data_IF_880368111191
#
_entry.id   IF_880368111191
#
_cell.length_a   1.000
_cell.length_b   1.000
_cell.length_c   1.000
_cell.angle_alpha   90.00
_cell.angle_beta   90.00
_cell.angle_gamma   90.00
#
_symmetry.space_group_name_H-M   'P 1'
#
loop_
_entity.id
_entity.type
_entity.pdbx_description
1 polymer ?
#
# COMPACT_ATOMS: atom_id res chain seq x y z
N UNK A 1 4.46 55.43 40.78
CA UNK A 1 3.17 55.97 40.32
C UNK A 1 3.29 55.09 38.59
N UNK A 2 2.41 54.05 39.13
CA UNK A 2 1.33 53.86 38.39
C UNK A 2 1.93 53.49 36.86
N UNK A 3 1.45 51.95 36.22
CA UNK A 3 0.73 51.12 36.40
C UNK A 3 0.65 49.87 35.43
N UNK A 4 -0.03 48.94 36.34
CA UNK A 4 -0.44 47.43 35.72
C UNK A 4 -0.56 47.25 34.59
N UNK A 5 -0.70 46.26 33.69
CA UNK A 5 -1.57 45.49 32.35
C UNK A 5 -0.85 44.24 31.94
N UNK A 6 -2.08 43.70 32.34
CA UNK A 6 -2.07 42.40 32.64
C UNK A 6 -1.72 41.49 31.16
N UNK A 7 -1.36 40.39 31.08
CA UNK A 7 -1.06 39.24 29.90
C UNK A 7 -2.95 38.40 30.13
N UNK A 8 -2.84 38.50 28.54
CA UNK A 8 -4.23 37.25 28.28
C UNK A 8 -3.53 36.54 27.35
N UNK A 9 -3.73 35.38 27.36
CA UNK A 9 -3.56 34.19 26.74
C UNK A 9 -4.70 34.21 25.99
N UNK A 10 -4.37 34.23 24.66
CA UNK A 10 -4.91 33.41 23.25
C UNK A 10 -4.50 32.52 22.25
N UNK A 11 -5.07 31.15 22.68
CA UNK A 11 -6.09 30.44 21.89
C UNK A 11 -5.18 30.24 20.70
N UNK A 12 -4.78 29.76 20.07
CA UNK A 12 -3.66 28.86 18.30
C UNK A 12 -5.44 28.36 17.56
N UNK A 13 -6.04 29.23 16.80
CA UNK A 13 -6.49 28.20 15.95
C UNK A 13 -6.05 28.06 14.42
N UNK A 14 -6.26 27.72 13.42
CA UNK A 14 -5.49 26.33 12.65
C UNK A 14 -6.11 27.69 11.65
N UNK A 15 -5.22 28.54 10.65
CA UNK A 15 -5.13 29.60 9.52
C UNK A 15 -5.38 28.51 8.36
N UNK A 16 -6.81 28.53 7.69
CA UNK A 16 -6.33 27.87 6.35
C UNK A 16 -6.34 29.22 5.79
N UNK A 17 -5.29 28.64 4.38
CA UNK A 17 -4.72 29.52 3.44
C UNK A 17 -5.81 29.31 2.09
N UNK A 18 -6.40 30.16 1.91
CA UNK A 18 -6.95 30.86 0.60
C UNK A 18 -5.65 31.30 0.18
N UNK A 19 -5.61 30.54 -1.52
CA UNK A 19 -4.21 31.49 -1.90
C UNK A 19 -5.12 32.42 -2.81
N UNK A 20 -5.24 33.95 -2.19
CA UNK A 20 -5.51 34.97 -3.22
C UNK A 20 -3.73 35.45 -3.71
N UNK A 21 -3.87 35.30 -5.24
CA UNK A 21 -2.33 35.89 -6.08
C UNK A 21 -2.58 37.48 -5.82
N UNK A 22 -1.59 37.65 -5.00
CA UNK A 22 -1.71 39.19 -5.50
C UNK A 22 -0.61 39.75 -6.53
N UNK A 23 -0.86 40.04 -7.35
CA UNK A 23 -0.10 40.61 -8.47
C UNK A 23 0.44 41.86 -8.33
N UNK A 24 1.95 42.30 -8.28
CA UNK A 24 2.06 43.66 -7.98
C UNK A 24 2.94 43.79 -9.02
N UNK A 25 2.64 44.20 -9.57
CA UNK A 25 3.94 45.46 -10.36
C UNK A 25 5.08 46.09 -9.96
N UNK A 26 6.08 45.94 -10.55
CA UNK A 26 7.32 46.80 -9.81
C UNK A 26 7.94 46.66 -11.09
N UNK A 27 8.25 47.54 -12.19
CA UNK A 27 9.04 47.78 -13.17
C UNK A 27 10.45 47.65 -12.47
N UNK A 28 11.40 47.04 -13.18
CA UNK A 28 13.05 47.54 -13.35
C UNK A 28 13.69 46.37 -14.47
N UNK A 29 14.35 47.19 -15.42
CA UNK A 29 14.85 46.42 -16.15
C UNK A 29 16.02 45.73 -16.07
N UNK A 30 16.43 44.62 -15.34
CA UNK A 30 17.36 43.63 -15.17
C UNK A 30 17.08 42.79 -16.33
N UNK A 31 18.02 42.48 -16.23
CA UNK A 31 18.58 40.74 -17.76
C UNK A 31 18.24 39.82 -16.77
N UNK A 32 17.41 39.09 -16.44
CA UNK A 32 16.74 38.01 -15.82
C UNK A 32 16.88 37.03 -16.84
N UNK A 33 18.09 36.26 -16.43
CA UNK A 33 18.98 35.18 -16.81
C UNK A 33 18.22 33.89 -16.05
N UNK A 34 16.75 33.85 -16.22
CA UNK A 34 15.53 32.42 -15.64
C UNK A 34 16.59 31.65 -16.89
N UNK A 35 16.90 30.43 -16.15
CA UNK A 35 17.74 29.48 -16.21
C UNK A 35 16.20 28.53 -17.17
N UNK A 36 16.60 28.50 -18.53
CA UNK A 36 15.52 27.49 -19.13
C UNK A 36 14.26 26.67 -18.55
N UNK A 37 13.35 27.46 -19.10
CA UNK A 37 12.06 26.36 -18.28
C UNK A 37 12.29 25.33 -18.93
N UNK A 38 12.76 24.30 -18.50
CA UNK A 38 13.12 22.82 -19.14
C UNK A 38 11.38 22.27 -19.17
N UNK A 39 11.06 22.14 -20.79
CA UNK A 39 9.98 21.85 -20.85
C UNK A 39 9.87 20.06 -20.33
N UNK A 40 9.33 20.44 -19.04
CA UNK A 40 8.99 19.07 -18.23
C UNK A 40 8.41 17.97 -18.87
N UNK A 41 8.68 17.05 -19.98
CA UNK A 41 7.90 15.86 -20.31
C UNK A 41 7.38 15.33 -19.15
N UNK A 42 5.90 15.32 -18.89
CA UNK A 42 4.92 14.53 -18.16
C UNK A 42 5.59 13.00 -17.81
N UNK A 43 6.54 12.42 -18.89
CA UNK A 43 6.47 11.17 -18.33
C UNK A 43 8.03 10.43 -17.85
N UNK A 44 9.00 11.93 -17.55
CA UNK A 44 10.03 12.46 -17.25
C UNK A 44 10.34 11.32 -15.79
N UNK A 45 11.06 10.40 -15.01
CA UNK A 45 11.06 10.22 -13.83
C UNK A 45 11.83 10.86 -13.23
N UNK A 46 10.98 10.66 -11.76
CA UNK A 46 11.82 11.91 -10.92
C UNK A 46 13.06 11.40 -10.52
N UNK A 47 13.56 10.08 -10.72
CA UNK A 47 15.52 9.98 -10.98
C UNK A 47 16.17 10.82 -11.58
N UNK A 48 15.72 11.05 -13.01
CA UNK A 48 16.50 11.88 -13.72
C UNK A 48 16.71 13.75 -13.38
N UNK A 49 15.34 13.40 -12.84
CA UNK A 49 14.87 15.31 -12.77
C UNK A 49 15.75 14.82 -11.05
N UNK A 50 15.93 15.07 -10.05
CA UNK A 50 17.28 14.40 -8.85
C UNK A 50 18.48 14.90 -9.15
N UNK A 51 18.82 13.42 -10.34
CA UNK A 51 20.34 13.63 -10.78
C UNK A 51 20.55 14.69 -11.39
N UNK A 52 19.92 15.39 -12.30
CA UNK A 52 19.96 17.15 -12.88
C UNK A 52 19.95 17.95 -11.58
N UNK A 53 19.01 17.92 -10.86
CA UNK A 53 19.17 19.16 -9.90
C UNK A 53 20.57 18.96 -8.84
N UNK A 54 21.63 18.05 -9.22
CA UNK A 54 22.75 17.26 -8.20
C UNK A 54 22.76 16.71 -7.25
N UNK A 55 22.81 15.43 -6.87
CA UNK A 55 22.62 14.46 -6.24
C UNK A 55 24.58 14.29 -5.54
N UNK A 56 24.21 14.57 -3.95
CA UNK A 56 25.42 14.36 -2.95
C UNK A 56 25.46 13.29 -2.11
N UNK A 57 26.88 13.07 -1.79
CA UNK A 57 26.56 11.81 -0.99
C UNK A 57 26.21 11.72 0.55
N UNK A 58 25.67 13.31 0.60
CA UNK A 58 25.08 13.51 2.09
C UNK A 58 23.40 12.73 1.66
N UNK A 59 22.83 12.95 0.42
CA UNK A 59 21.46 12.61 -0.02
C UNK A 59 21.49 11.61 -0.15
N UNK A 60 22.73 10.56 -0.73
CA UNK A 60 22.39 9.48 -0.80
C UNK A 60 22.44 8.67 0.67
N UNK A 61 23.22 9.14 1.84
CA UNK A 61 23.51 8.63 3.36
C UNK A 61 21.45 8.69 3.51
N UNK A 62 21.08 9.94 3.47
CA UNK A 62 19.59 9.95 4.02
C UNK A 62 18.71 9.03 2.79
N UNK A 63 18.98 9.02 1.87
CA UNK A 63 18.38 7.81 0.77
C UNK A 63 18.36 6.25 1.54
N UNK A 64 19.62 5.68 1.64
CA UNK A 64 20.68 5.06 2.28
C UNK A 64 19.67 4.69 3.84
N UNK A 65 19.47 5.47 4.31
CA UNK A 65 18.75 5.22 5.72
C UNK A 65 17.28 4.93 6.12
N UNK A 66 16.78 5.96 5.06
CA UNK A 66 15.51 5.62 4.79
C UNK A 66 14.99 4.48 4.05
N UNK A 67 15.65 4.20 3.10
CA UNK A 67 15.46 2.78 2.44
C UNK A 67 15.57 1.57 3.21
N UNK A 68 16.56 1.66 3.76
CA UNK A 68 16.75 0.17 5.18
C UNK A 68 15.75 0.95 6.43
N UNK A 69 15.37 1.82 6.91
CA UNK A 69 13.98 1.62 7.78
C UNK A 69 12.87 1.06 7.10
N UNK A 70 12.31 1.72 6.04
CA UNK A 70 11.55 1.30 5.30
C UNK A 70 11.73 -0.57 4.76
N UNK A 71 12.59 -0.72 4.13
CA UNK A 71 13.27 -2.30 4.20
C UNK A 71 12.67 -3.42 5.34
N UNK A 72 13.28 -2.87 6.13
CA UNK A 72 12.99 -3.26 7.79
C UNK A 72 11.51 -3.59 8.18
N UNK A 73 10.55 -2.35 7.44
CA UNK A 73 9.36 -2.49 7.82
C UNK A 73 8.11 -3.34 6.63
N UNK A 74 8.86 -3.09 5.51
CA UNK A 74 8.02 -4.14 4.25
C UNK A 74 8.36 -5.53 4.21
N UNK A 75 9.80 -6.06 4.54
CA UNK A 75 10.20 -7.38 4.89
C UNK A 75 8.93 -8.17 5.16
N UNK A 76 8.33 -8.35 6.94
CA UNK A 76 7.16 -9.18 7.21
C UNK A 76 5.78 -8.76 6.70
N UNK A 77 6.10 -7.40 6.15
CA UNK A 77 4.29 -7.24 5.62
C UNK A 77 4.18 -7.52 4.26
N UNK A 78 5.34 -7.88 3.36
CA UNK A 78 4.87 -8.32 2.22
C UNK A 78 5.22 -10.01 2.04
N UNK A 79 5.47 -10.60 3.06
CA UNK A 79 5.63 -11.65 3.25
C UNK A 79 4.23 -12.06 4.04
N UNK A 80 3.35 -11.26 4.54
CA UNK A 80 1.97 -11.01 5.33
C UNK A 80 1.28 -11.14 4.19
N UNK A 81 1.12 -10.11 3.33
CA UNK A 81 0.11 -9.77 2.05
C UNK A 81 0.19 -10.79 1.16
N UNK A 82 1.00 -11.43 0.72
CA UNK A 82 1.19 -12.53 -0.17
C UNK A 82 0.53 -13.78 0.74
N UNK A 83 0.63 -13.92 1.81
CA UNK A 83 0.03 -15.25 2.17
C UNK A 83 -1.55 -14.86 2.36
N UNK A 84 -1.80 -14.00 3.09
CA UNK A 84 -3.01 -13.28 2.72
C UNK A 84 -4.07 -13.34 1.33
N UNK A 85 -3.28 -13.24 0.61
CA UNK A 85 -3.59 -13.31 -0.39
C UNK A 85 -3.24 -14.66 -1.24
N UNK A 86 -3.36 -15.66 -0.56
CA UNK A 86 -3.04 -17.50 -1.37
C UNK A 86 -2.10 -16.86 -1.96
N UNK A 87 -1.27 -16.18 -1.97
CA UNK A 87 0.76 -16.52 -2.73
C UNK A 87 1.34 -16.85 -1.27
N UNK A 88 2.25 -17.46 -2.20
CA UNK A 88 3.54 -18.26 -1.31
C UNK A 88 4.32 -17.57 -1.10
N UNK A 89 4.84 -17.07 0.34
CA UNK A 89 5.68 -15.69 0.69
C UNK A 89 5.98 -15.14 0.28
N UNK A 90 7.26 -15.64 -0.71
CA UNK A 90 8.13 -15.08 -1.59
C UNK A 90 7.86 -14.18 -2.24
N UNK A 91 6.80 -14.45 -3.10
CA UNK A 91 6.08 -13.80 -4.00
C UNK A 91 5.99 -12.32 -3.90
N UNK A 92 5.69 -12.19 -2.20
CA UNK A 92 5.30 -10.89 -1.77
C UNK A 92 6.75 -10.11 -1.63
N UNK A 93 8.01 -11.29 -1.34
CA UNK A 93 9.30 -10.21 -1.47
C UNK A 93 9.48 -9.71 -2.74
N UNK A 94 9.56 -11.10 -3.62
CA UNK A 94 9.58 -10.44 -4.97
C UNK A 94 8.86 -9.51 -5.93
N UNK A 95 8.09 -9.16 -5.28
CA UNK A 95 6.90 -7.97 -5.72
C UNK A 95 7.83 -6.64 -5.01
N UNK A 96 8.06 -6.76 -3.67
CA UNK A 96 8.94 -5.37 -3.40
C UNK A 96 10.23 -5.49 -3.66
N UNK A 97 11.16 -6.62 -4.23
CA UNK A 97 11.92 -6.06 -4.87
C UNK A 97 12.00 -5.71 -6.16
N UNK A 98 11.53 -6.36 -6.89
CA UNK A 98 11.35 -5.55 -8.19
C UNK A 98 11.05 -4.87 -8.80
N UNK A 99 9.31 -5.15 -8.54
CA UNK A 99 8.68 -3.97 -8.15
C UNK A 99 8.48 -2.37 -7.46
N UNK A 100 8.99 -2.67 -6.49
CA UNK A 100 9.70 -1.32 -5.46
C UNK A 100 10.97 -1.00 -6.11
N UNK A 101 12.07 -1.87 -6.69
CA UNK A 101 12.89 -0.81 -7.84
C UNK A 101 12.23 0.19 -8.76
N UNK A 102 11.45 -0.75 -9.70
CA UNK A 102 11.13 -0.14 -10.81
C UNK A 102 10.13 1.05 -10.45
N UNK A 103 9.11 0.67 -9.54
CA UNK A 103 8.29 2.22 -9.22
C UNK A 103 9.58 3.07 -9.02
N UNK A 104 10.56 3.06 -8.03
CA UNK A 104 11.28 4.18 -7.90
C UNK A 104 12.27 4.84 -8.92
N UNK A 105 12.83 3.73 -9.91
CA UNK A 105 13.32 4.04 -10.42
C UNK A 105 12.70 4.98 -12.00
N UNK A 106 11.91 4.39 -11.95
CA UNK A 106 10.83 5.06 -13.05
C UNK A 106 9.35 5.99 -12.75
N UNK A 107 9.57 5.97 -11.48
CA UNK A 107 8.43 6.45 -11.14
C UNK A 107 8.42 8.49 -10.77
N UNK A 108 7.17 9.05 -10.92
CA UNK A 108 6.65 10.35 -11.08
C UNK A 108 6.51 10.66 -9.73
N UNK A 109 6.93 9.96 -8.52
CA UNK A 109 6.93 10.33 -7.39
C UNK A 109 8.42 10.08 -6.72
N UNK A 110 9.15 11.62 -6.17
CA UNK A 110 10.30 11.39 -5.12
C UNK A 110 10.11 10.10 -4.19
N UNK A 111 9.20 10.03 -4.05
CA UNK A 111 8.85 9.07 -2.21
C UNK A 111 8.15 8.29 -2.53
N UNK A 112 7.99 7.49 -3.53
CA UNK A 112 6.99 6.46 -3.53
C UNK A 112 7.78 5.22 -3.35
N UNK A 113 6.96 4.22 -2.60
CA UNK A 113 7.90 3.27 -2.31
C UNK A 113 6.94 1.80 -3.00
N UNK A 114 7.21 1.34 -3.98
CA UNK A 114 6.30 0.06 -4.18
C UNK A 114 6.17 -0.87 -3.53
N UNK A 115 5.47 -2.13 -3.76
CA UNK A 115 5.67 -3.25 -3.19
C UNK A 115 3.79 -3.46 -3.55
N UNK A 116 3.76 -5.00 -2.69
CA UNK A 116 2.26 -5.70 -2.46
C UNK A 116 1.63 -4.98 -1.47
N UNK A 117 0.60 -4.45 -1.68
CA UNK A 117 -0.25 -4.12 -0.79
C UNK A 117 -1.25 -4.03 -0.56
N UNK A 118 -2.00 -3.84 0.85
CA UNK A 118 -3.06 -4.79 1.33
C UNK A 118 -4.15 -4.62 1.05
N UNK A 119 -4.85 -3.91 -0.05
CA UNK A 119 -5.95 -2.90 -0.58
C UNK A 119 -5.87 -4.22 -2.08
N UNK A 120 -5.21 -5.12 -2.54
CA UNK A 120 -5.18 -6.13 -3.57
C UNK A 120 -5.12 -7.08 -2.97
N UNK A 121 -5.52 -7.77 -1.53
CA UNK A 121 -5.17 -9.19 -0.54
C UNK A 121 -6.62 -9.78 -1.25
N UNK A 122 -7.78 -9.41 -1.25
CA UNK A 122 -9.05 -10.13 -1.65
C UNK A 122 -9.07 -10.49 -3.37
N UNK A 123 -9.06 -9.51 -4.44
CA UNK A 123 -8.77 -9.50 -5.50
C UNK A 123 -7.54 -10.30 -6.10
N UNK A 124 -6.26 -10.36 -5.65
CA UNK A 124 -5.40 -11.16 -5.79
C UNK A 124 -6.00 -12.50 -5.73
N UNK A 125 -6.18 -12.63 -4.11
CA UNK A 125 -6.63 -13.95 -3.48
C UNK A 125 -8.11 -14.47 -4.86
N UNK A 126 -8.84 -13.88 -4.96
CA UNK A 126 -9.94 -14.11 -5.58
C UNK A 126 -9.42 -14.75 -7.39
N UNK A 127 -8.44 -14.27 -7.77
CA UNK A 127 -7.68 -14.51 -9.02
C UNK A 127 -7.30 -15.70 -8.85
N UNK A 128 -6.55 -15.71 -7.89
CA UNK A 128 -5.54 -17.07 -7.26
C UNK A 128 -6.60 -18.54 -7.42
N UNK A 129 -7.65 -18.06 -6.61
CA UNK A 129 -8.55 -19.53 -6.26
C UNK A 129 -9.24 -19.51 -8.06
N UNK A 130 -9.25 -18.70 -8.85
CA UNK A 130 -10.35 -19.27 -9.88
C UNK A 130 -9.32 -19.31 -11.31
N UNK A 131 -8.41 -19.14 -11.20
CA UNK A 131 -7.13 -18.75 -12.28
C UNK A 131 -6.11 -19.28 -11.98
N UNK A 132 -5.72 -20.10 -10.50
CA UNK A 132 -4.26 -19.83 -10.18
C UNK A 132 -3.24 -19.12 -10.28
N UNK A 133 -2.00 -19.37 -9.71
CA UNK A 133 -0.73 -18.17 -9.69
C UNK A 133 -0.56 -17.84 -11.34
N UNK A 134 -1.00 -18.80 -12.28
CA UNK A 134 -0.52 -18.23 -13.51
C UNK A 134 -1.62 -17.28 -14.08
N UNK A 135 -2.80 -17.78 -13.77
CA UNK A 135 -3.72 -16.64 -14.27
C UNK A 135 -3.31 -15.08 -13.48
N UNK A 136 -2.69 -15.05 -12.17
CA UNK A 136 -2.72 -13.65 -11.53
C UNK A 136 -1.82 -13.21 -12.29
N UNK A 137 -0.54 -14.20 -12.80
CA UNK A 137 0.51 -13.27 -13.11
C UNK A 137 0.26 -13.03 -14.75
N UNK A 138 -0.76 -13.62 -15.64
CA UNK A 138 -0.66 -12.98 -17.05
C UNK A 138 -2.08 -12.14 -16.47
N UNK A 139 -3.26 -11.63 -15.72
CA UNK A 139 -3.96 -10.89 -15.44
C UNK A 139 -3.05 -9.09 -14.63
N UNK A 140 -1.87 -9.72 -13.68
CA UNK A 140 -1.01 -8.52 -13.53
C UNK A 140 -0.26 -7.85 -14.50
N UNK A 141 0.74 -9.22 -15.93
CA UNK A 141 0.79 -7.79 -16.81
C UNK A 141 -0.14 -7.64 -17.62
N UNK A 142 -1.11 -7.84 -17.91
CA UNK A 142 -2.49 -7.22 -18.50
C UNK A 142 -2.33 -5.55 -17.64
N UNK A 143 -2.98 -5.82 -16.89
CA UNK A 143 -2.82 -4.94 -15.97
C UNK A 143 -1.88 -3.56 -15.87
N UNK A 144 -0.77 -4.14 -16.07
CA UNK A 144 0.43 -3.51 -15.99
C UNK A 144 0.43 -2.70 -17.95
N UNK A 145 -0.37 -3.55 -18.77
CA UNK A 145 -0.16 -2.76 -20.11
C UNK A 145 -1.18 -1.87 -20.08
N UNK A 146 -2.72 -2.46 -19.32
CA UNK A 146 -3.83 -1.21 -19.19
C UNK A 146 -2.97 0.14 -18.81
N UNK A 147 -2.63 -0.14 -17.56
CA UNK A 147 -1.90 1.17 -16.76
C UNK A 147 -0.69 2.11 -17.73
N UNK A 148 0.10 1.62 -18.96
CA UNK A 148 0.86 2.21 -19.40
C UNK A 148 0.04 2.70 -20.90
N UNK A 149 -0.84 2.29 -21.35
CA UNK A 149 -1.93 2.49 -21.97
C UNK A 149 -2.40 3.97 -21.43
N UNK A 150 -3.01 4.19 -19.59
CA UNK A 150 -4.17 4.67 -19.65
C UNK A 150 -3.31 6.48 -19.24
N UNK A 151 -1.91 5.96 -18.83
CA UNK A 151 -0.65 7.05 -18.61
C UNK A 151 -0.35 7.68 -19.93
N UNK A 152 -0.19 7.29 -21.11
CA UNK A 152 -0.07 7.55 -22.47
C UNK A 152 -1.33 8.48 -22.94
N UNK A 153 -2.60 7.88 -22.84
CA UNK A 153 -3.73 9.04 -23.00
C UNK A 153 -3.98 9.87 -21.80
N UNK A 154 -3.19 10.09 -21.28
CA UNK A 154 -3.09 10.74 -20.01
C UNK A 154 -4.22 10.76 -18.63
N UNK A 155 -4.49 9.82 -18.05
CA UNK A 155 -5.69 9.10 -17.62
C UNK A 155 -5.22 9.63 -15.98
N UNK A 156 -4.07 9.63 -15.79
CA UNK A 156 -3.41 9.90 -14.79
C UNK A 156 -4.16 11.35 -13.98
N UNK A 157 -4.63 12.19 -14.69
CA UNK A 157 -5.45 13.10 -13.99
C UNK A 157 -6.89 13.27 -13.20
N UNK A 158 -7.50 11.99 -13.83
CA UNK A 158 -8.74 11.71 -13.80
C UNK A 158 -9.00 11.10 -11.65
N UNK A 159 -7.64 10.36 -11.60
CA UNK A 159 -7.94 9.81 -10.38
C UNK A 159 -8.38 10.91 -9.54
N UNK A 160 -7.96 12.32 -9.43
CA UNK A 160 -8.04 13.73 -9.06
C UNK A 160 -9.47 13.73 -8.29
N UNK A 161 -10.73 13.51 -9.45
CA UNK A 161 -11.92 13.85 -9.18
C UNK A 161 -12.30 12.58 -8.52
N UNK A 162 -12.00 11.40 -7.86
CA UNK A 162 -12.65 10.28 -7.09
C UNK A 162 -13.15 11.06 -5.61
N UNK A 163 -14.37 10.97 -5.11
CA UNK A 163 -14.52 11.72 -4.24
C UNK A 163 -13.86 10.95 -2.76
N UNK A 164 -13.75 12.03 -2.14
CA UNK A 164 -13.18 11.73 -0.73
C UNK A 164 -13.90 10.71 0.00
N UNK A 165 -15.27 10.78 -0.03
CA UNK A 165 -16.22 9.77 1.38
C UNK A 165 -15.94 8.74 0.40
N UNK A 166 -15.66 8.24 -0.95
CA UNK A 166 -15.64 6.99 -1.68
C UNK A 166 -14.37 6.23 -1.70
N UNK A 167 -13.13 6.93 -1.73
CA UNK A 167 -11.94 6.04 -0.74
C UNK A 167 -11.99 5.80 0.57
N UNK A 168 -12.84 6.62 1.33
CA UNK A 168 -12.81 5.91 2.87
C UNK A 168 -13.99 5.31 2.96
N UNK A 169 -14.84 5.05 2.31
CA UNK A 169 -15.62 4.24 2.36
C UNK A 169 -14.74 2.91 1.64
N UNK A 170 -14.33 2.87 0.83
CA UNK A 170 -13.75 2.06 0.41
C UNK A 170 -11.97 0.91 0.67
N UNK A 171 -11.75 1.96 1.63
CA UNK A 171 -10.61 1.49 2.52
C UNK A 171 -11.26 1.10 3.60
N UNK A 172 -12.21 1.18 4.28
CA UNK A 172 -12.79 0.75 5.44
C UNK A 172 -13.24 -0.81 4.92
N UNK A 173 -13.90 -0.71 3.91
CA UNK A 173 -14.57 -1.86 3.08
C UNK A 173 -13.05 -2.92 3.34
N UNK A 174 -12.45 -2.59 2.70
CA UNK A 174 -11.49 -3.32 2.31
C UNK A 174 -10.57 -3.88 4.45
N UNK A 175 -10.28 -3.11 4.48
CA UNK A 175 -9.96 -3.11 5.98
C UNK A 175 -10.91 -4.42 6.77
N UNK A 176 -11.98 -4.40 6.44
CA UNK A 176 -12.77 -5.60 7.24
C UNK A 176 -12.96 -7.20 6.44
N UNK A 177 -12.72 -7.10 5.27
CA UNK A 177 -12.24 -8.09 4.25
C UNK A 177 -10.45 -8.43 4.79
N UNK A 178 -9.82 -7.63 5.13
CA UNK A 178 -8.31 -7.95 5.44
C UNK A 178 -8.44 -8.82 6.78
N UNK A 179 -9.16 -8.09 7.66
CA UNK A 179 -9.20 -8.73 9.39
C UNK A 179 -9.70 -9.69 9.18
N UNK A 180 -11.02 -10.20 8.28
CA UNK A 180 -11.83 -11.46 8.49
C UNK A 180 -10.70 -12.65 7.79
N UNK A 181 -10.01 -12.49 7.05
CA UNK A 181 -8.70 -13.39 6.37
C UNK A 181 -7.82 -13.43 6.88
N UNK A 182 -7.77 -12.84 8.65
CA UNK A 182 -6.64 -13.24 9.35
C UNK A 182 -6.94 -13.71 10.36
N UNK A 183 -8.65 -14.27 10.49
CA UNK A 183 -9.14 -14.93 11.76
C UNK A 183 -8.53 -16.46 11.68
N UNK A 184 -8.29 -17.02 10.43
CA UNK A 184 -7.45 -18.46 10.57
C UNK A 184 -6.42 -18.19 11.13
N UNK A 185 -5.71 -17.83 10.74
CA UNK A 185 -4.47 -18.00 11.41
C UNK A 185 -3.88 -17.31 12.79
N UNK A 186 -4.70 -16.29 13.36
CA UNK A 186 -4.90 -15.51 14.52
C UNK A 186 -4.99 -16.53 15.65
N UNK A 187 -6.25 -17.41 14.84
CA UNK A 187 -6.53 -18.30 16.27
C UNK A 187 -6.13 -20.12 15.76
N UNK A 188 -4.86 -19.81 14.73
CA UNK A 188 -4.82 -20.99 14.38
C UNK A 188 -5.00 -22.22 14.30
N UNK A 189 -6.74 -22.03 13.58
CA UNK A 189 -7.42 -22.66 12.85
C UNK A 189 -7.35 -23.98 12.11
N UNK A 190 -7.86 -25.04 12.16
CA UNK A 190 -8.04 -26.39 11.20
C UNK A 190 -8.98 -26.12 10.33
N UNK A 191 -9.06 -25.63 9.43
CA UNK A 191 -10.47 -25.62 8.33
C UNK A 191 -10.78 -27.30 7.46
N UNK A 192 -11.32 -27.81 7.22
CA UNK A 192 -11.74 -28.54 6.85
C UNK A 192 -11.87 -29.06 5.61
N UNK A 193 -12.03 -27.63 4.50
CA UNK A 193 -11.92 -27.09 3.09
C UNK A 193 -11.21 -25.74 2.86
N UNK A 194 -11.60 -25.64 1.26
CA UNK A 194 -10.42 -24.35 1.37
C UNK A 194 -11.50 -23.39 2.08
N UNK A 195 -10.55 -22.26 2.15
CA UNK A 195 -11.13 -20.65 2.74
C UNK A 195 -12.20 -20.18 2.00
N UNK A 196 -13.69 -19.45 1.95
CA UNK A 196 -14.14 -19.28 0.76
C UNK A 196 -13.82 -17.52 0.86
N UNK A 197 -14.35 -17.68 -0.39
CA UNK A 197 -13.71 -16.26 -1.04
C UNK A 197 -14.68 -14.75 -0.17
N UNK A 198 -15.99 -15.29 -0.36
CA UNK A 198 -17.03 -14.53 0.07
C UNK A 198 -16.89 -14.29 1.79
N UNK A 199 -17.47 -12.94 2.36
CA UNK A 199 -17.32 -12.68 3.86
C UNK A 199 -18.20 -13.81 4.72
N UNK A 200 -19.69 -14.21 3.95
CA UNK A 200 -20.25 -14.69 5.09
C UNK A 200 -20.26 -15.89 4.82
N UNK A 201 -19.88 -16.61 3.96
CA UNK A 201 -19.34 -18.14 4.06
C UNK A 201 -18.18 -18.29 4.52
N UNK A 202 -17.27 -17.40 4.36
CA UNK A 202 -16.03 -17.44 5.31
C UNK A 202 -16.11 -17.63 7.36
N UNK A 203 -16.61 -16.47 7.09
CA UNK A 203 -16.95 -16.20 8.93
C UNK A 203 -17.82 -17.28 9.26
N UNK A 204 -18.47 -17.92 8.46
CA UNK A 204 -19.46 -19.14 8.74
C UNK A 204 -18.44 -20.33 9.15
N UNK A 205 -17.49 -20.60 7.91
CA UNK A 205 -16.48 -21.45 8.24
C UNK A 205 -15.41 -21.33 9.44
N UNK A 206 -15.06 -20.23 9.36
CA UNK A 206 -14.02 -20.06 10.35
C UNK A 206 -15.06 -20.12 11.99
N UNK A 207 -16.32 -19.78 12.34
CA UNK A 207 -17.22 -20.41 13.28
C UNK A 207 -16.96 -22.10 13.28
N UNK A 208 -17.65 -22.74 12.18
CA UNK A 208 -17.20 -23.88 12.48
C UNK A 208 -16.28 -24.54 12.87
N UNK A 209 -15.25 -23.96 12.48
CA UNK A 209 -13.75 -24.40 13.05
C UNK A 209 -13.10 -24.20 14.42
N UNK A 210 -13.88 -22.96 15.07
CA UNK A 210 -13.46 -22.33 16.29
C UNK A 210 -13.36 -23.64 17.20
N UNK A 211 -13.88 -24.82 17.48
CA UNK A 211 -13.44 -25.75 18.60
C UNK A 211 -11.98 -26.03 18.11
N UNK A 212 -10.83 -26.05 16.54
CA UNK A 212 -9.78 -26.25 16.35
C UNK A 212 -8.92 -25.22 17.20
N UNK A 213 -9.34 -24.02 17.66
CA UNK A 213 -8.49 -22.81 17.98
C UNK A 213 -7.29 -23.40 18.43
N UNK A 214 -6.15 -22.95 18.59
CA UNK A 214 -4.84 -23.02 18.86
C UNK A 214 -4.41 -21.70 19.93
N UNK A 215 -4.89 -22.28 21.47
CA UNK A 215 -4.35 -21.67 22.09
C UNK A 215 -2.96 -20.85 22.55
N UNK A 216 -2.01 -21.07 21.36
CA UNK A 216 -0.48 -21.00 21.52
C UNK A 216 -0.40 -19.76 20.25
N UNK A 217 -1.20 -19.93 19.34
CA UNK A 217 -0.99 -19.29 18.12
C UNK A 217 -1.76 -18.02 18.44
N UNK A 218 -2.79 -17.91 19.26
CA UNK A 218 -3.60 -16.77 20.07
C UNK A 218 -2.93 -15.80 20.70
N UNK A 219 -1.77 -16.75 21.68
CA UNK A 219 -1.19 -15.99 22.66
C UNK A 219 -0.08 -15.44 22.00
N UNK A 220 0.45 -15.65 20.84
CA UNK A 220 1.21 -15.35 20.29
C UNK A 220 0.91 -13.77 19.18
N UNK A 221 -0.11 -14.14 18.72
CA UNK A 221 -0.76 -12.98 17.81
C UNK A 221 -0.77 -12.10 18.62
N UNK A 222 -1.14 -12.15 20.09
CA UNK A 222 -1.77 -11.24 21.12
C UNK A 222 -0.76 -10.88 21.48
N UNK A 223 0.60 -11.10 22.17
CA UNK A 223 1.56 -10.50 22.30
C UNK A 223 2.67 -10.13 21.40
N UNK A 224 2.19 -9.99 19.95
CA UNK A 224 2.97 -9.53 18.98
C UNK A 224 2.54 -8.30 18.51
N UNK A 225 0.94 -8.33 18.79
CA UNK A 225 -0.17 -7.25 18.94
C UNK A 225 0.60 -6.18 19.77
N UNK A 226 0.42 -6.99 21.16
CA UNK A 226 1.09 -5.76 22.48
C UNK A 226 2.46 -5.16 22.17
N UNK A 227 2.94 -6.44 21.90
CA UNK A 227 4.97 -5.57 21.04
C UNK A 227 5.10 -4.80 20.41
N UNK A 228 4.09 -4.50 19.21
CA UNK A 228 3.91 -3.61 18.31
C UNK A 228 3.20 -2.38 18.61
N UNK A 229 2.55 -2.68 19.22
CA UNK A 229 1.41 -1.11 20.36
C UNK A 229 2.56 -0.28 21.30
N UNK A 230 3.07 -1.77 21.95
CA UNK A 230 3.81 -1.00 22.89
C UNK A 230 5.19 -0.18 22.57
N UNK A 231 5.69 -0.26 21.51
CA UNK A 231 7.03 0.24 20.96
C UNK A 231 6.53 1.52 20.21
N UNK A 232 5.45 1.40 19.59
CA UNK A 232 4.99 2.71 19.06
C UNK A 232 4.53 3.64 19.85
N UNK A 233 4.17 2.89 21.08
CA UNK A 233 3.86 4.50 22.14
C UNK A 233 4.85 4.68 22.94
N UNK A 234 5.94 4.21 23.17
CA UNK A 234 7.23 4.41 23.94
C UNK A 234 8.49 4.73 22.96
N UNK A 235 8.65 4.17 22.11
CA UNK A 235 9.64 4.51 21.35
C UNK A 235 9.38 4.09 19.71
N UNK A 236 8.72 5.45 19.39
CA UNK A 236 7.96 5.51 17.85
C UNK A 236 9.17 5.20 16.93
N UNK A 237 10.15 5.54 17.32
CA UNK A 237 11.40 5.43 16.00
C UNK A 237 12.01 4.08 15.85
N UNK A 238 11.81 3.16 16.89
CA UNK A 238 12.41 1.97 16.70
C UNK A 238 11.07 0.82 15.77
N UNK A 239 11.96 -0.08 15.07
CA UNK A 239 11.23 -0.75 13.67
C UNK A 239 10.06 -1.62 15.03
N UNK A 240 9.31 -1.65 15.31
CA UNK A 240 8.28 -2.32 15.83
C UNK A 240 8.04 -3.27 15.26
N UNK A 241 7.45 -3.63 13.58
CA UNK A 241 7.23 -5.28 13.53
C UNK A 241 8.55 -5.93 13.36
N UNK A 242 9.32 -5.56 12.85
CA UNK A 242 10.09 -6.50 13.15
C UNK A 242 11.13 -6.54 14.19
N UNK A 243 11.00 -5.98 15.31
CA UNK A 243 11.14 -6.90 16.18
C UNK A 243 9.95 -7.82 17.07
N UNK A 244 9.26 -7.07 16.78
CA UNK A 244 8.04 -8.14 17.12
C UNK A 244 8.02 -9.46 16.39
N UNK A 245 8.69 -9.32 15.43
CA UNK A 245 8.39 -10.70 14.48
C UNK A 245 9.52 -11.76 14.61
N UNK A 246 10.75 -11.10 15.50
CA UNK A 246 11.87 -11.84 15.77
C UNK A 246 11.80 -12.09 17.22
N UNK A 247 10.71 -11.53 17.64
CA UNK A 247 10.53 -11.85 19.54
C UNK A 247 9.66 -12.97 19.60
N UNK A 248 8.63 -13.17 18.39
CA UNK A 248 7.57 -13.83 18.30
C UNK A 248 8.36 -15.29 17.66
N UNK A 249 8.96 -15.34 16.37
CA UNK A 249 10.01 -16.20 16.29
C UNK A 249 10.43 -16.99 17.08
N UNK A 250 11.85 -16.34 17.88
CA UNK A 250 12.64 -16.64 18.38
C UNK A 250 11.79 -17.23 19.78
N UNK A 251 10.66 -17.34 20.43
CA UNK A 251 10.01 -17.68 21.68
C UNK A 251 9.18 -19.05 20.55
N UNK A 252 8.46 -19.00 19.59
CA UNK A 252 8.17 -19.63 19.25
C UNK A 252 9.43 -21.14 18.59
N UNK A 253 10.35 -20.66 18.67
CA UNK A 253 11.72 -21.89 18.17
C UNK A 253 11.95 -22.51 19.30
N UNK A 254 12.11 -21.06 20.50
CA UNK A 254 12.98 -21.61 21.63
C UNK A 254 12.14 -22.59 22.96
N UNK A 255 10.52 -22.64 22.86
CA UNK A 255 9.73 -23.31 23.59
C UNK A 255 9.42 -24.05 22.65
N UNK A 256 9.74 -24.44 21.13
CA UNK A 256 9.04 -25.51 20.80
C UNK A 256 7.52 -25.21 20.49
N UNK A 257 7.00 -24.65 20.52
CA UNK A 257 5.69 -23.74 20.63
C UNK A 257 4.41 -24.62 19.55
N UNK A 258 3.25 -25.50 19.48
CA UNK A 258 3.33 -26.19 17.97
C UNK A 258 2.35 -25.14 17.51
N UNK A 259 3.27 -24.20 16.63
CA UNK A 259 2.35 -23.21 15.74
C UNK A 259 2.53 -23.25 14.57
N UNK A 260 1.77 -23.15 13.10
CA UNK A 260 2.46 -23.03 12.19
C UNK A 260 3.15 -21.95 11.66
N UNK A 261 4.67 -22.24 10.90
CA UNK A 261 5.58 -20.98 10.47
C UNK A 261 5.77 -21.08 8.94
N UNK A 262 5.90 -20.30 8.52
CA UNK A 262 6.70 -20.16 6.98
C UNK A 262 7.05 -21.70 6.41
N UNK A 263 7.92 -21.85 7.11
CA UNK A 263 8.58 -23.20 6.99
C UNK A 263 8.16 -24.74 7.09
N UNK A 264 6.96 -24.60 7.97
CA UNK A 264 6.59 -25.75 7.90
C UNK A 264 4.87 -25.75 6.59
N UNK A 265 4.50 -24.93 6.69
CA UNK A 265 3.51 -25.03 5.70
C UNK A 265 4.08 -24.10 4.15
N UNK A 266 5.01 -23.25 3.90
CA UNK A 266 5.37 -23.50 2.43
C UNK A 266 6.42 -23.88 2.39
N UNK A 267 7.42 -24.84 3.01
CA UNK A 267 8.85 -25.18 2.92
C UNK A 267 9.84 -24.45 2.82
N UNK A 268 9.75 -22.98 3.24
CA UNK A 268 10.80 -21.72 3.27
C UNK A 268 11.02 -20.76 2.29
N UNK A 269 11.46 -20.33 2.42
CA UNK A 269 12.13 -18.82 1.64
C UNK A 269 13.20 -19.19 0.92
N UNK A 270 13.16 -19.00 -0.39
CA UNK A 270 14.28 -19.14 -1.50
C UNK A 270 15.28 -18.41 -0.67
N UNK A 271 16.33 -18.49 -1.11
CA UNK A 271 18.12 -17.47 -1.14
C UNK A 271 18.46 -17.24 -2.10
N UNK A 272 17.98 -16.84 -3.20
CA UNK A 272 18.24 -16.31 -4.42
C UNK A 272 16.63 -16.14 -5.13
N UNK A 273 16.67 -14.91 -6.19
CA UNK A 273 15.80 -14.71 -7.10
C UNK A 273 15.68 -15.66 -8.49
N UNK A 274 14.44 -16.14 -8.54
CA UNK A 274 14.42 -16.69 -9.50
C UNK A 274 14.87 -16.14 -11.21
N UNK A 275 14.89 -16.70 -12.33
CA UNK A 275 15.50 -16.05 -13.30
C UNK A 275 14.29 -16.09 -13.87
N UNK A 276 14.19 -14.71 -15.05
CA UNK A 276 12.79 -14.46 -15.60
C UNK A 276 12.04 -15.16 -16.00
N UNK A 277 11.07 -15.54 -16.06
CA UNK A 277 10.42 -16.87 -16.90
C UNK A 277 8.82 -16.35 -17.21
N UNK A 278 8.75 -16.11 -18.62
CA UNK A 278 7.16 -15.80 -19.17
C UNK A 278 6.18 -17.48 -17.91
N UNK A 279 5.18 -16.74 -17.20
CA UNK A 279 4.17 -17.26 -17.07
C UNK A 279 3.25 -18.32 -18.08
N UNK A 280 2.95 -19.52 -17.88
CA UNK A 280 2.18 -20.52 -18.12
C UNK A 280 1.12 -19.84 -18.99
N UNK A 281 0.80 -20.14 -20.22
CA UNK A 281 -0.58 -19.68 -20.94
C UNK A 281 -1.28 -20.77 -20.99
N UNK A 282 -0.88 -22.01 -20.72
CA UNK A 282 -1.56 -23.48 -20.49
C UNK A 282 -2.98 -23.25 -19.97
N UNK A 283 -4.58 -23.42 -20.45
CA UNK A 283 -5.52 -23.25 -19.87
C UNK A 283 -5.87 -21.68 -19.00
N UNK A 284 -5.29 -20.85 -19.99
CA UNK A 284 -5.62 -19.49 -19.51
C UNK A 284 -5.79 -19.01 -20.71
N UNK A 285 -7.89 -18.12 -20.68
CA UNK A 285 -8.09 -17.49 -21.78
C UNK A 285 -7.98 -16.51 -21.03
N UNK A 286 -7.20 -15.01 -21.97
CA UNK A 286 -6.58 -14.07 -21.88
C UNK A 286 -8.15 -13.22 -21.74
N UNK A 287 -9.15 -13.51 -22.67
CA UNK A 287 -10.57 -13.03 -22.49
C UNK A 287 -11.22 -13.04 -21.39
N UNK A 288 -11.09 -14.00 -20.98
CA UNK A 288 -11.59 -14.55 -19.40
C UNK A 288 -10.70 -13.62 -18.06
N UNK A 289 -9.09 -13.19 -18.65
CA UNK A 289 -9.01 -12.99 -17.25
C UNK A 289 -8.96 -10.95 -17.35
N UNK A 290 -9.27 -10.68 -18.61
CA UNK A 290 -9.56 -9.36 -18.81
C UNK A 290 -10.24 -8.50 -17.93
N UNK A 291 -11.27 -8.50 -17.15
CA UNK A 291 -12.28 -8.29 -15.66
C UNK A 291 -11.22 -7.68 -14.85
N UNK A 292 -10.60 -8.60 -14.48
CA UNK A 292 -9.29 -9.30 -13.35
C UNK A 292 -8.39 -8.29 -14.07
N UNK A 293 -7.54 -8.04 -15.31
CA UNK A 293 -6.27 -7.06 -15.65
C UNK A 293 -7.42 -5.88 -15.06
N UNK A 294 -8.63 -5.05 -16.26
CA UNK A 294 -9.21 -3.80 -15.88
C UNK A 294 -9.00 -3.69 -14.31
N UNK A 295 -9.64 -4.43 -13.25
CA UNK A 295 -9.60 -4.26 -12.29
C UNK A 295 -8.63 -4.44 -10.99
N UNK A 296 -7.49 -4.77 -11.54
CA UNK A 296 -5.70 -4.36 -10.59
C UNK A 296 -5.35 -3.34 -11.70
N UNK A 297 -5.62 -2.66 -13.01
CA UNK A 297 -4.97 -1.98 -13.38
C UNK A 297 -5.25 -0.47 -12.99
N UNK A 298 -6.81 -0.41 -12.28
CA UNK A 298 -8.17 0.76 -11.60
C UNK A 298 -7.26 0.99 -10.44
N UNK A 299 -7.93 -0.54 -9.54
CA UNK A 299 -7.30 -0.15 -8.16
C UNK A 299 -6.02 0.15 -8.31
N UNK A 300 -5.21 -0.38 -8.60
CA UNK A 300 -3.96 0.14 -8.83
C UNK A 300 -3.40 1.19 -9.20
N UNK A 301 -3.88 2.01 -10.26
CA UNK A 301 -3.77 3.70 -10.67
C UNK A 301 -4.05 4.51 -9.45
N UNK A 302 -5.50 3.74 -9.03
CA UNK A 302 -5.84 5.25 -7.57
C UNK A 302 -5.30 4.99 -6.47
N UNK A 303 -4.78 3.49 -6.13
CA UNK A 303 -3.93 3.61 -4.92
C UNK A 303 -2.52 4.20 -5.19
N UNK A 304 -1.81 3.53 -6.10
CA UNK A 304 -0.63 4.38 -6.50
C UNK A 304 -0.86 6.16 -6.64
N UNK A 305 -1.82 6.75 -7.25
CA UNK A 305 -1.80 7.71 -7.32
C UNK A 305 -1.88 8.62 -6.03
N UNK A 306 -3.18 8.34 -5.33
CA UNK A 306 -3.53 8.25 -4.01
C UNK A 306 -2.14 8.57 -2.81
N UNK A 307 -1.24 7.50 -3.07
CA UNK A 307 0.19 7.42 -2.38
C UNK A 307 0.91 8.31 -2.71
N UNK A 308 1.08 9.12 -3.97
CA UNK A 308 2.03 9.97 -4.21
C UNK A 308 1.56 11.48 -3.64
N UNK A 309 0.11 11.52 -3.84
CA UNK A 309 -0.84 12.86 -2.94
C UNK A 309 -0.55 13.00 -1.66
N UNK A 310 -0.50 11.64 -0.81
CA UNK A 310 0.01 11.50 0.79
C UNK A 310 1.56 11.74 0.57
N UNK A 311 2.37 11.49 -0.06
CA UNK A 311 3.64 12.57 0.03
C UNK A 311 3.74 13.45 -0.51
N UNK A 312 3.22 13.85 -1.64
CA UNK A 312 2.84 15.23 -1.67
C UNK A 312 2.50 16.34 -0.49
N UNK A 313 1.92 15.58 -0.09
CA UNK A 313 0.95 16.71 0.89
C UNK A 313 2.38 16.70 2.32
N UNK A 314 2.95 15.65 2.67
CA UNK A 314 3.76 15.53 3.62
C UNK A 314 4.94 16.25 3.52
N UNK A 315 5.67 16.89 2.27
CA UNK A 315 6.52 17.10 1.53
C UNK A 315 6.74 18.49 0.95
N UNK A 316 5.45 18.82 0.41
CA UNK A 316 5.60 20.38 -0.59
C UNK A 316 5.89 20.05 -1.98
N UNK A 317 6.02 18.82 -2.16
CA UNK A 317 7.01 18.75 -3.72
C UNK A 317 5.52 17.34 -4.44
N UNK A 318 5.11 18.45 -5.78
CA UNK A 318 4.37 17.67 -6.74
C UNK A 318 4.83 16.07 -7.60
N UNK A 319 4.40 15.51 -7.45
CA UNK A 319 4.35 14.18 -8.27
C UNK A 319 4.06 14.43 -10.02
N UNK A 320 4.53 13.65 -10.63
CA UNK A 320 4.27 13.52 -11.88
C UNK A 320 3.09 12.10 -12.74
N UNK A 321 1.30 12.72 -12.36
CA UNK A 321 0.86 11.14 -12.33
C UNK A 321 0.72 10.27 -13.50
N UNK A 322 1.39 10.85 -14.51
CA UNK A 322 1.37 10.16 -15.96
C UNK A 322 2.73 9.08 -15.77
N UNK A 323 3.80 10.33 -15.20
CA UNK A 323 5.28 9.05 -15.36
C UNK A 323 4.98 8.47 -14.14
N UNK A 324 3.99 8.18 -12.75
CA UNK A 324 4.13 7.57 -11.70
C UNK A 324 3.20 6.24 -12.49
N UNK A 325 2.03 6.24 -13.25
CA UNK A 325 1.26 5.37 -13.90
C UNK A 325 2.05 4.23 -14.97
N UNK A 326 3.37 4.99 -15.53
CA UNK A 326 4.02 4.61 -16.38
C UNK A 326 4.81 3.19 -15.59
N UNK A 327 5.60 4.14 -14.68
CA UNK A 327 6.10 3.04 -13.84
C UNK A 327 5.42 1.76 -12.96
N UNK A 328 4.17 2.03 -12.60
CA UNK A 328 3.51 0.83 -12.49
C UNK A 328 3.63 0.04 -13.26
N UNK A 329 2.89 0.71 -14.70
CA UNK A 329 2.55 -0.24 -15.74
C UNK A 329 3.81 -1.10 -15.94
N UNK A 330 4.95 -0.92 -16.25
CA UNK A 330 6.18 -1.19 -16.29
C UNK A 330 6.31 -2.18 -15.28
N UNK A 331 6.24 -1.73 -13.92
CA UNK A 331 6.22 -2.84 -12.87
C UNK A 331 5.64 -3.86 -13.10
N UNK A 332 4.41 -4.01 -12.93
CA UNK A 332 3.23 -5.03 -13.23
C UNK A 332 3.29 -5.57 -14.26
N UNK A 333 3.84 -5.31 -15.29
CA UNK A 333 4.45 -6.13 -16.40
C UNK A 333 5.82 -6.97 -16.00
N UNK A 334 6.56 -6.25 -15.50
CA UNK A 334 7.92 -7.18 -15.20
C UNK A 334 7.81 -7.92 -14.15
N UNK A 335 7.40 -7.90 -12.84
CA UNK A 335 6.92 -8.39 -11.79
C UNK A 335 6.78 -9.68 -11.76
N UNK A 336 5.45 -9.85 -12.11
CA UNK A 336 5.35 -11.56 -12.94
C UNK A 336 6.42 -12.22 -13.05
N UNK A 337 7.37 -11.75 -14.27
CA UNK A 337 8.35 -12.62 -14.70
C UNK A 337 9.16 -13.07 -13.80
N UNK A 338 9.41 -12.48 -12.28
CA UNK A 338 9.99 -12.89 -11.00
C UNK A 338 8.91 -13.23 -10.46
N UNK A 339 8.07 -14.02 -10.69
CA UNK A 339 6.90 -14.89 -9.72
C UNK A 339 6.05 -13.73 -8.43
N UNK A 340 6.93 -12.80 -8.97
CA UNK A 340 5.74 -11.97 -7.81
C UNK A 340 4.15 -11.73 -8.76
N UNK A 341 3.86 -10.87 -6.89
CA UNK A 341 2.37 -10.55 -7.64
C UNK A 341 2.48 -9.18 -8.00
N UNK A 342 0.85 -8.54 -7.81
CA UNK A 342 0.80 -7.27 -8.33
C UNK A 342 1.53 -6.30 -7.60
N UNK A 343 1.96 -5.44 -7.84
CA UNK A 343 2.74 -4.22 -7.17
C UNK A 343 1.72 -3.24 -7.51
N UNK A 344 2.06 -2.09 -6.05
CA UNK A 344 1.39 -0.55 -6.43
C UNK A 344 2.35 0.32 -5.36
N UNK A 345 2.32 1.67 -5.58
CA UNK A 345 3.09 2.09 -4.27
C UNK A 345 2.02 2.03 -3.65
N UNK A 346 2.47 2.44 -1.97
CA UNK A 346 1.91 1.73 -1.05
C UNK A 346 2.08 3.51 0.03
N UNK A 347 0.84 3.63 0.84
CA UNK A 347 0.70 5.06 1.74
C UNK A 347 1.59 4.70 2.86
N UNK A 348 1.24 3.41 3.54
CA UNK A 348 2.33 3.20 4.53
C UNK A 348 3.40 3.33 4.02
N UNK A 349 4.01 2.82 3.50
CA UNK A 349 5.53 2.90 3.37
C UNK A 349 5.95 4.26 2.53
N UNK A 350 5.20 4.33 1.80
CA UNK A 350 5.73 6.21 1.26
C UNK A 350 5.58 7.14 2.37
N UNK A 351 4.72 7.07 3.14
CA UNK A 351 4.81 7.81 4.35
C UNK A 351 5.83 7.62 5.66
N UNK A 352 6.40 6.12 5.64
CA UNK A 352 7.28 5.88 6.10
C UNK A 352 8.54 6.37 5.76
N UNK A 353 8.87 6.27 4.26
CA UNK A 353 9.98 6.91 3.74
C UNK A 353 10.31 8.16 3.78
N UNK A 354 9.30 8.95 3.71
CA UNK A 354 9.24 10.76 4.03
C UNK A 354 9.29 10.60 5.93
N UNK A 355 8.88 10.08 6.13
CA UNK A 355 9.42 10.38 7.76
C UNK A 355 10.22 10.12 8.38
N UNK A 356 11.50 8.60 8.07
CA UNK A 356 12.85 8.79 7.99
C UNK A 356 13.43 9.34 7.19
N UNK A 357 12.98 10.50 6.04
CA UNK A 357 14.06 11.86 6.03
C UNK A 357 14.94 11.62 4.36
N UNK A 358 13.73 10.48 4.03
CA UNK A 358 14.09 10.24 2.30
C UNK A 358 14.61 11.73 1.17
N UNK A 359 15.21 11.64 0.58
CA UNK A 359 15.81 12.73 -0.21
C UNK A 359 15.13 12.70 -1.46
N UNK A 360 14.86 11.72 -2.59
CA UNK A 360 14.31 10.85 -3.40
C UNK A 360 14.13 9.90 -3.92
N UNK A 361 13.94 9.07 -5.16
CA UNK A 361 13.94 8.11 -5.83
C UNK A 361 14.67 6.80 -5.26
N UNK A 362 16.01 7.14 -4.49
CA UNK A 362 17.29 6.18 -4.58
C UNK A 362 16.86 5.67 -3.62
N UNK A 363 16.11 6.44 -1.94
CA UNK A 363 15.54 5.45 -1.06
C UNK A 363 14.64 4.04 -1.33
N UNK A 364 13.91 4.77 -2.19
CA UNK A 364 12.73 3.51 -2.83
C UNK A 364 14.12 2.52 -3.25
N UNK A 365 15.28 2.82 -4.23
CA UNK A 365 15.79 1.80 -4.96
C UNK A 365 16.18 1.13 -3.58
N UNK A 366 16.58 1.74 -2.84
CA UNK A 366 18.18 1.07 -1.59
C UNK A 366 16.98 0.34 -0.82
N UNK A 367 15.50 -0.02 -0.44
CA UNK A 367 14.56 -0.17 -0.20
C UNK A 367 14.62 -1.73 -0.61
N UNK A 368 14.73 -1.52 -1.98
CA UNK A 368 14.31 -2.89 -2.72
C UNK A 368 15.41 -3.56 -2.40
N UNK A 369 16.85 -3.10 -2.53
CA UNK A 369 18.59 -3.39 -2.33
C UNK A 369 18.71 -4.60 -1.00
N UNK A 370 17.35 -3.76 -0.14
CA UNK A 370 17.59 -4.34 1.06
C UNK A 370 17.30 -5.69 1.29
N UNK A 371 15.97 -5.22 1.22
CA UNK A 371 15.11 -6.31 0.82
C UNK A 371 15.54 -7.68 -0.12
N UNK A 372 16.55 -7.35 -0.68
CA UNK A 372 16.92 -8.32 -1.26
C UNK A 372 17.91 -8.64 -0.41
N UNK A 373 18.67 -8.49 0.50
CA UNK A 373 19.97 -8.66 0.52
C UNK A 373 19.67 -9.37 2.12
N UNK A 374 18.67 -9.26 2.47
CA UNK A 374 17.68 -9.73 3.76
C UNK A 374 17.19 -11.05 3.14
N UNK A 375 16.46 -11.47 1.77
CA UNK A 375 15.99 -12.21 1.29
C UNK A 375 17.13 -13.23 1.48
N UNK A 376 18.13 -13.04 0.63
CA UNK A 376 19.44 -13.65 0.18
C UNK A 376 20.32 -14.28 1.63
N UNK A 377 20.26 -13.32 2.60
CA UNK A 377 21.11 -13.76 4.00
C UNK A 377 20.32 -14.44 5.00
N UNK A 378 18.98 -14.05 5.05
CA UNK A 378 18.44 -14.40 6.31
C UNK A 378 16.94 -15.20 5.62
N UNK A 379 16.93 -15.82 4.75
CA UNK A 379 15.58 -16.81 4.49
C UNK A 379 15.57 -18.14 5.59
N UNK A 380 16.84 -18.51 6.10
CA UNK A 380 16.75 -19.35 7.04
C UNK A 380 15.91 -19.00 7.84
N UNK A 381 16.12 -17.96 8.41
CA UNK A 381 15.86 -17.36 9.63
C UNK A 381 13.82 -16.78 9.48
N UNK A 382 13.68 -16.49 8.04
CA UNK A 382 12.42 -16.02 7.71
C UNK A 382 11.14 -17.17 7.73
N UNK A 383 11.78 -18.40 7.74
CA UNK A 383 11.33 -20.30 7.68
C UNK A 383 10.61 -19.95 9.20
N UNK A 384 11.19 -19.52 9.94
CA UNK A 384 10.93 -19.57 11.80
C UNK A 384 9.75 -18.83 12.10
N UNK A 385 9.48 -17.54 10.90
CA UNK A 385 7.98 -16.72 11.39
C UNK A 385 6.97 -17.64 11.83
N UNK A 386 5.99 -17.45 12.70
CA UNK A 386 5.30 -18.08 12.73
C UNK A 386 4.59 -17.32 11.97
N UNK A 387 2.74 -17.95 11.25
CA UNK A 387 1.71 -17.35 10.80
C UNK A 387 1.17 -16.42 11.55
N UNK A 388 0.73 -17.07 13.26
CA UNK A 388 0.06 -16.29 13.58
C UNK A 388 0.69 -14.52 13.93
N UNK A 389 2.13 -14.59 14.17
CA UNK A 389 2.70 -13.36 14.45
C UNK A 389 2.27 -12.28 13.06
N UNK A 390 2.53 -12.92 11.73
CA UNK A 390 1.96 -12.22 10.35
C UNK A 390 0.60 -11.71 10.35
N UNK A 391 -0.10 -12.49 10.89
CA UNK A 391 -1.73 -12.25 10.61
C UNK A 391 -2.19 -11.45 12.09
N UNK A 392 -1.15 -11.39 12.78
CA UNK A 392 -1.18 -10.37 14.14
C UNK A 392 -0.64 -8.52 13.42
N UNK A 393 0.44 -8.99 13.01
CA UNK A 393 0.70 -7.84 11.44
C UNK A 393 -0.47 -7.65 10.90
N UNK A 394 -0.81 -7.94 10.00
CA UNK A 394 -2.17 -7.75 9.02
C UNK A 394 -3.10 -7.16 9.90
N UNK A 395 -3.61 -7.56 10.87
CA UNK A 395 -4.93 -7.38 11.95
C UNK A 395 -4.90 -6.01 12.03
N UNK A 396 -3.40 -5.33 12.32
CA UNK A 396 -2.92 -4.16 13.18
C UNK A 396 -3.12 -3.10 11.78
N UNK A 397 -2.58 -3.88 10.66
CA UNK A 397 -2.53 -3.00 9.48
C UNK A 397 -3.85 -2.85 9.14
N UNK A 398 -5.15 -3.68 9.11
CA UNK A 398 -6.13 -3.70 8.75
C UNK A 398 -7.06 -2.26 9.53
N UNK A 399 -6.68 -2.60 10.75
CA UNK A 399 -7.36 -1.31 11.57
C UNK A 399 -6.52 -0.07 11.70
N UNK A 400 -5.47 -0.40 11.42
CA UNK A 400 -5.15 1.50 10.98
C UNK A 400 -5.17 2.22 9.66
N UNK A 401 -5.93 0.69 8.62
CA UNK A 401 -6.28 1.68 7.38
C UNK A 401 -7.72 2.04 7.65
N UNK A 402 -8.65 1.92 8.78
CA UNK A 402 -9.61 2.65 8.96
C UNK A 402 -9.48 4.02 9.48
N UNK A 403 -9.43 4.91 8.34
CA UNK A 403 -9.76 6.42 8.62
C UNK A 403 -10.68 6.96 9.48
N UNK A 404 -10.71 6.69 10.68
CA UNK A 404 -11.29 7.32 11.80
C UNK A 404 -11.97 8.56 11.67
N UNK A 405 -10.52 9.37 11.73
CA UNK A 405 -10.98 10.74 12.16
C UNK A 405 -11.23 11.25 10.70
N UNK A 406 -11.58 10.54 9.64
CA UNK A 406 -11.62 11.19 8.32
C UNK A 406 -13.17 10.85 8.17
N UNK A 407 -13.82 9.84 8.59
CA UNK A 407 -15.25 9.33 8.96
C UNK A 407 -15.79 10.47 9.88
N UNK A 408 -15.50 11.14 11.04
CA UNK A 408 -15.78 11.47 11.81
C UNK A 408 -15.94 12.94 11.38
N UNK A 409 -15.28 13.29 10.43
CA UNK A 409 -15.48 14.59 9.54
C UNK A 409 -16.66 14.45 8.61
N UNK A 410 -17.11 13.57 8.06
CA UNK A 410 -18.44 13.35 7.30
C UNK A 410 -19.66 13.63 7.70
N UNK A 411 -19.82 15.15 8.23
CA UNK A 411 -20.73 15.37 8.92
C UNK A 411 -21.83 15.35 8.58
N UNK A 412 -22.06 15.47 6.91
CA UNK A 412 -23.25 15.53 6.41
C UNK A 412 -23.80 14.60 5.37
N UNK A 413 -25.08 14.27 5.41
CA UNK A 413 -25.98 12.63 5.22
C UNK A 413 -25.22 12.29 4.10
N UNK A 414 -25.32 13.45 2.43
CA UNK A 414 -24.80 12.95 1.35
C UNK A 414 -23.50 12.56 1.29
N UNK A 415 -22.06 13.20 1.75
CA UNK A 415 -20.84 11.98 2.22
C UNK A 415 -20.85 10.67 3.02
N UNK A 416 -21.82 10.72 3.87
CA UNK A 416 -21.93 9.61 5.04
C UNK A 416 -22.67 8.74 3.86
N UNK A 417 -23.56 9.20 3.45
CA UNK A 417 -24.68 8.00 2.34
C UNK A 417 -23.31 7.12 1.45
N UNK A 418 -22.60 8.15 0.47
CA UNK A 418 -21.85 7.62 -0.42
C UNK A 418 -20.98 6.49 0.23
N UNK A 419 -20.17 6.81 1.92
CA UNK A 419 -19.71 6.05 2.66
C UNK A 419 -19.88 4.97 2.25
N UNK A 420 -21.30 4.77 3.10
CA UNK A 420 -22.13 3.82 3.79
C UNK A 420 -22.17 2.73 1.97
N UNK A 421 -22.81 3.02 1.07
CA UNK A 421 -22.96 2.53 -0.14
C UNK A 421 -21.64 1.80 -0.33
N UNK A 422 -20.89 2.57 -0.64
CA UNK A 422 -19.74 2.62 -0.99
C UNK A 422 -18.57 1.12 0.06
N UNK A 423 -18.77 1.21 1.33
CA UNK A 423 -18.38 0.21 2.37
C UNK A 423 -19.06 -1.08 1.90
N UNK A 424 -20.55 -0.93 2.12
CA UNK A 424 -21.50 -2.19 2.18
C UNK A 424 -20.97 -2.81 0.67
N UNK A 425 -21.28 -2.08 -0.60
CA UNK A 425 -20.98 -2.72 -1.73
C UNK A 425 -19.81 -3.26 -1.49
N UNK A 426 -18.54 -2.90 -1.19
CA UNK A 426 -17.51 -3.28 -1.09
C UNK A 426 -17.30 -4.63 -0.14
N UNK A 427 -17.94 -4.99 0.68
CA UNK A 427 -17.53 -5.83 1.57
C UNK A 427 -18.38 -7.23 0.95
N UNK A 428 -19.86 -7.00 0.25
CA UNK A 428 -20.63 -7.97 -0.09
C UNK A 428 -21.02 -8.26 -1.53
N UNK A 429 -19.95 -7.27 -2.19
CA UNK A 429 -19.97 -7.34 -4.12
C UNK A 429 -18.61 -7.77 -4.23
N UNK A 430 -18.23 -6.76 -5.18
CA UNK A 430 -16.67 -6.42 -5.58
C UNK A 430 -16.39 -5.05 -5.11
N UNK A 431 -15.25 -5.06 -5.07
CA UNK A 431 -13.91 -3.70 -4.73
C UNK A 431 -14.20 -2.72 -6.01
N UNK A 432 -14.58 -3.05 -7.05
CA UNK A 432 -14.80 -2.37 -8.24
C UNK A 432 -16.49 -1.63 -8.16
N UNK A 433 -17.31 -2.47 -8.17
CA UNK A 433 -18.30 -2.13 -7.80
C UNK A 433 -18.74 -1.35 -6.89
N UNK A 434 -17.96 -1.44 -5.64
CA UNK A 434 -18.05 -0.24 -4.22
C UNK A 434 -17.41 1.08 -4.82
N UNK A 435 -16.48 1.03 -5.62
CA UNK A 435 -16.07 2.07 -5.99
C UNK A 435 -17.02 2.97 -7.08
N UNK A 436 -17.32 2.25 -8.04
CA UNK A 436 -18.31 2.59 -9.26
C UNK A 436 -19.77 2.63 -8.61
N UNK A 437 -19.95 2.73 -7.63
CA UNK A 437 -21.57 2.86 -6.88
C UNK A 437 -21.37 3.82 -6.11
N UNK A 438 -20.42 4.25 -5.31
CA UNK A 438 -19.64 5.22 -4.62
C UNK A 438 -20.13 6.48 -5.91
N UNK A 439 -18.89 6.42 -6.72
CA UNK A 439 -18.60 7.17 -7.79
C UNK A 439 -19.95 7.70 -8.40
N UNK A 440 -20.90 7.00 -8.86
CA UNK A 440 -22.20 7.12 -9.68
C UNK A 440 -22.98 7.91 -8.52
N UNK A 441 -23.08 7.70 -6.99
CA UNK A 441 -24.14 8.03 -5.73
C UNK A 441 -23.80 9.39 -5.68
N UNK A 442 -22.42 9.79 -5.65
CA UNK A 442 -21.99 10.72 -5.17
C UNK A 442 -22.09 11.65 -6.22
N UNK A 443 -22.08 11.54 -7.45
CA UNK A 443 -22.50 12.20 -9.02
C UNK A 443 -23.93 12.41 -8.89
N UNK A 444 -24.81 11.47 -8.83
CA UNK A 444 -26.07 11.91 -8.41
C UNK A 444 -26.58 12.88 -7.56
N UNK A 445 -26.06 12.54 -6.06
CA UNK A 445 -26.31 13.91 -4.94
C UNK A 445 -25.46 15.20 -5.48
N UNK A 446 -24.69 15.36 -6.19
CA UNK A 446 -24.21 16.84 -6.78
C UNK A 446 -24.76 17.15 -8.16
N UNK A 447 -25.73 16.18 -8.41
CA UNK A 447 -26.09 16.88 -9.50
C UNK A 447 -27.66 17.12 -8.92
N UNK A 448 -28.29 16.19 -7.73
CA UNK A 448 -29.40 16.77 -7.28
C UNK A 448 -29.46 17.67 -6.12
N UNK A 449 -28.59 17.96 -5.88
CA UNK A 449 -27.92 18.85 -4.62
C UNK A 449 -28.52 20.65 -5.29
N UNK A 450 -29.32 21.44 -5.06
CA UNK A 450 -29.88 22.53 -6.07
C UNK A 450 -28.84 23.56 -5.87
N UNK A 451 -28.22 23.80 -6.62
CA UNK A 451 -27.15 25.23 -6.96
C UNK A 451 -27.69 26.35 -6.36
N UNK A 452 -26.64 26.28 -5.06
CA UNK A 452 -27.29 27.39 -4.27
C UNK A 452 -26.43 28.61 -5.84
N UNK A 453 -27.06 29.28 -5.93
CA UNK A 453 -26.65 30.81 -6.72
C UNK A 453 -25.66 31.66 -5.46
N UNK A 454 -24.41 31.47 -5.85
CA UNK A 454 -23.41 32.32 -5.27
C UNK A 454 -24.02 34.00 -6.13
#
# INVERSE_FOLDING_TARGET
>A
MNGLGREQCESTAPVFYSATVVVREMDSPSLDLRPFKIMQFPFTPKLVTQIREGYSAAYFRKDALAGLTVAIVALPLSMAIAIASHAPPQAGLFTAIIGGFLVSALGGSRFQIGGPAGAFIVLVASIIDAHGMAGLMLATMMAGVIMVVGALLRLGSLVRHVPHAVTVGFTAGIAVIIFASQIHDLFGLTLAAPEPGDLVHKLKALWQASPTANPWAIALAACTIAIIVAIRTWRPLWPSLLIAVVLASTAAWALQLPVETIGTRFGGIPSMLPFPSLPSFEGQSLLALLPSAISLAVLGSIESLLSAVVADGMTGRLHRSNAELVAQGVANILTPLFGGITVTGTIARTATNVKAGAHGPISGMMHALYVLLFMLLAAPLMSLIPLAALAGILALVAWNMVEKKEILKLVHWGPLLVLAVTFLVTIFRDLIEGIAAGIVLSLLLNWLAPRRQS
#
